data_IF_904062368580
#
_entry.id   IF_904062368580
#
_cell.length_a   1.000
_cell.length_b   1.000
_cell.length_c   1.000
_cell.angle_alpha   90.00
_cell.angle_beta   90.00
_cell.angle_gamma   90.00
#
_symmetry.space_group_name_H-M   'P 1'
#
loop_
_entity.id
_entity.type
_entity.pdbx_description
1 polymer ?
#
# COMPACT_ATOMS: atom_id res chain seq x y z
N UNK A 1 -17.65 -25.73 -3.73
CA UNK A 1 -18.59 -23.92 -4.26
C UNK A 1 -19.36 -23.67 -2.73
N UNK A 2 -19.07 -22.58 -2.31
CA UNK A 2 -19.64 -21.91 -1.65
C UNK A 2 -21.54 -21.79 -2.00
N UNK A 3 -21.94 -22.26 -0.65
CA UNK A 3 -23.41 -22.16 -0.61
C UNK A 3 -23.91 -20.67 -0.26
N UNK A 4 -24.33 -20.05 -1.37
CA UNK A 4 -24.62 -18.51 -0.82
C UNK A 4 -25.82 -18.46 0.15
N UNK A 5 -26.87 -19.33 0.62
CA UNK A 5 -27.81 -19.56 1.60
C UNK A 5 -26.77 -19.42 2.59
N UNK A 6 -26.35 -20.41 2.90
CA UNK A 6 -25.08 -20.54 3.95
C UNK A 6 -24.78 -19.36 4.31
N UNK A 7 -23.54 -18.77 3.28
CA UNK A 7 -23.45 -17.86 3.66
C UNK A 7 -23.58 -16.87 4.14
N UNK A 8 -24.97 -16.32 3.74
CA UNK A 8 -25.86 -15.18 3.92
C UNK A 8 -26.69 -15.18 5.82
N UNK A 9 -26.95 -16.69 5.59
CA UNK A 9 -27.17 -16.86 7.38
C UNK A 9 -26.06 -16.38 8.33
N UNK A 10 -24.74 -17.35 7.53
CA UNK A 10 -23.53 -17.19 8.58
C UNK A 10 -23.34 -16.09 9.20
N UNK A 11 -23.44 -15.00 7.91
CA UNK A 11 -23.01 -13.52 7.54
C UNK A 11 -23.98 -12.56 8.40
N UNK A 12 -25.24 -12.80 8.62
CA UNK A 12 -26.38 -12.42 9.29
C UNK A 12 -25.98 -12.85 11.32
N UNK A 13 -26.24 -13.50 11.50
CA UNK A 13 -25.24 -13.82 12.54
C UNK A 13 -23.80 -13.38 13.17
N UNK A 14 -23.00 -12.86 12.39
CA UNK A 14 -21.66 -12.14 12.94
C UNK A 14 -22.18 -10.88 13.05
N UNK A 15 -23.10 -10.19 11.79
CA UNK A 15 -23.47 -8.95 12.18
C UNK A 15 -23.89 -8.36 13.01
N UNK A 16 -25.00 -9.59 13.55
CA UNK A 16 -26.00 -9.23 14.79
C UNK A 16 -24.40 -9.27 16.64
N UNK A 17 -24.02 -10.27 15.97
CA UNK A 17 -22.54 -10.93 17.11
C UNK A 17 -21.86 -8.97 17.74
N UNK A 18 -21.50 -8.51 16.22
CA UNK A 18 -20.55 -7.56 16.28
C UNK A 18 -21.26 -6.01 16.88
N UNK A 19 -22.72 -6.34 16.18
CA UNK A 19 -23.88 -5.27 16.61
C UNK A 19 -24.04 -4.66 18.24
N UNK A 20 -23.90 -6.68 19.15
CA UNK A 20 -24.29 -6.51 20.43
C UNK A 20 -23.21 -6.19 21.11
N UNK A 21 -21.98 -6.60 20.58
CA UNK A 21 -20.26 -6.31 21.27
C UNK A 21 -20.36 -4.92 21.17
N UNK A 22 -20.39 -3.81 20.43
CA UNK A 22 -20.07 -2.70 19.90
C UNK A 22 -21.09 -1.95 20.11
N UNK A 23 -21.61 -1.69 21.53
CA UNK A 23 -22.76 0.08 21.23
C UNK A 23 -22.17 1.00 21.43
N UNK A 24 -20.67 1.46 22.05
CA UNK A 24 -19.90 2.33 22.26
C UNK A 24 -19.37 2.95 20.78
N UNK A 25 -19.14 1.76 19.99
CA UNK A 25 -18.32 2.67 18.47
C UNK A 25 -19.67 2.70 17.45
N UNK A 26 -20.76 2.31 17.76
CA UNK A 26 -21.94 2.79 17.40
C UNK A 26 -22.27 3.88 17.55
N UNK A 27 -22.94 4.10 18.87
CA UNK A 27 -23.03 5.56 19.24
C UNK A 27 -21.95 6.48 19.18
N UNK A 28 -20.65 6.28 18.71
CA UNK A 28 -19.35 7.11 18.46
C UNK A 28 -19.82 7.50 16.62
N UNK A 29 -20.24 6.92 16.16
CA UNK A 29 -20.40 6.62 14.29
C UNK A 29 -21.70 7.31 14.24
N UNK A 30 -22.96 7.10 15.26
CA UNK A 30 -23.46 8.41 14.63
C UNK A 30 -23.52 9.52 15.28
N UNK A 31 -22.88 9.80 16.50
CA UNK A 31 -22.17 11.26 16.65
C UNK A 31 -21.10 11.72 15.40
N UNK A 32 -20.29 10.95 15.00
CA UNK A 32 -19.84 11.49 14.38
C UNK A 32 -20.53 11.59 12.64
N UNK A 33 -21.34 10.75 12.61
CA UNK A 33 -21.75 11.15 11.64
C UNK A 33 -22.83 12.62 11.48
N UNK A 34 -22.74 13.61 12.20
CA UNK A 34 -23.56 14.58 12.47
C UNK A 34 -22.68 15.90 11.77
N UNK A 35 -21.30 15.40 11.46
CA UNK A 35 -20.43 16.24 11.01
C UNK A 35 -19.33 15.54 10.22
N UNK A 36 -19.29 14.61 10.16
CA UNK A 36 -18.47 13.89 9.18
C UNK A 36 -18.95 13.06 7.89
N UNK A 37 -18.69 13.06 7.07
CA UNK A 37 -19.38 12.42 6.17
C UNK A 37 -18.98 11.21 6.35
N UNK A 38 -19.93 10.33 6.36
CA UNK A 38 -20.22 8.90 6.17
C UNK A 38 -19.94 8.61 7.81
N UNK A 39 -19.65 9.70 9.07
CA UNK A 39 -19.05 9.08 10.20
C UNK A 39 -18.00 9.23 10.17
N UNK A 40 -17.14 9.41 9.28
CA UNK A 40 -15.30 8.99 9.05
C UNK A 40 -15.06 10.08 9.13
N UNK A 41 -13.79 10.44 9.52
CA UNK A 41 -12.83 11.61 8.69
C UNK A 41 -11.91 10.98 7.20
N UNK A 42 -12.18 9.92 6.52
CA UNK A 42 -11.69 9.20 5.84
C UNK A 42 -12.76 8.29 4.62
N UNK A 43 -13.09 8.20 4.04
CA UNK A 43 -14.20 7.64 3.09
C UNK A 43 -13.58 6.18 3.17
N UNK A 44 -12.59 5.42 2.99
CA UNK A 44 -12.05 3.73 3.38
C UNK A 44 -12.43 3.50 4.76
N UNK A 45 -12.62 4.36 5.82
CA UNK A 45 -12.73 3.91 7.39
C UNK A 45 -14.34 3.76 7.27
N UNK A 46 -15.21 3.36 6.37
CA UNK A 46 -16.77 3.12 6.26
C UNK A 46 -16.68 1.35 5.54
N UNK A 47 -15.41 1.05 4.77
CA UNK A 47 -14.83 -0.46 3.90
C UNK A 47 -15.28 -1.23 5.08
N UNK A 48 -14.60 -1.17 6.70
CA UNK A 48 -15.03 -2.43 7.08
C UNK A 48 -16.32 -3.20 7.73
N UNK A 49 -16.04 -4.43 7.24
CA UNK A 49 -17.46 -5.36 7.39
C UNK A 49 -17.84 -4.44 9.11
N UNK A 50 -19.23 -4.76 8.93
CA UNK A 50 -20.16 -4.71 10.18
C UNK A 50 -21.11 -3.07 9.73
N UNK A 51 -22.11 -3.29 10.50
CA UNK A 51 -23.10 -1.75 10.05
C UNK A 51 -22.34 -0.27 10.60
N UNK A 52 -21.34 -0.71 11.01
CA UNK A 52 -20.73 1.05 11.47
C UNK A 52 -18.97 0.79 11.81
N UNK A 53 -18.07 1.72 11.55
CA UNK A 53 -17.07 1.71 11.88
C UNK A 53 -16.88 1.56 13.46
N UNK A 54 -15.50 0.64 13.56
CA UNK A 54 -15.29 0.21 14.78
C UNK A 54 -14.24 1.67 14.89
N UNK A 55 -14.26 2.30 16.37
CA UNK A 55 -13.36 3.25 17.17
C UNK A 55 -12.58 2.94 17.87
N UNK A 56 -11.19 3.13 17.83
CA UNK A 56 -10.25 2.93 18.47
C UNK A 56 -10.22 3.47 19.64
N UNK A 57 -9.41 2.87 20.81
CA UNK A 57 -8.96 3.96 21.71
C UNK A 57 -7.66 3.81 22.25
N UNK A 58 -7.17 3.34 21.61
CA UNK A 58 -5.84 3.34 22.05
C UNK A 58 -4.82 2.25 20.89
N UNK A 59 -3.42 2.23 20.63
CA UNK A 59 -2.94 1.01 19.93
C UNK A 59 -1.53 1.19 20.12
N UNK A 60 -1.09 -0.20 20.46
CA UNK A 60 0.63 -0.91 20.96
C UNK A 60 1.26 -2.14 20.10
N UNK A 61 2.07 -1.50 19.65
CA UNK A 61 2.82 -2.90 18.82
C UNK A 61 1.92 -3.24 17.92
N UNK A 62 1.52 -4.48 18.10
CA UNK A 62 0.45 -5.39 16.86
C UNK A 62 -0.64 -5.21 17.50
N UNK A 63 -1.02 -4.67 18.51
CA UNK A 63 -2.46 -5.00 19.02
C UNK A 63 -3.38 -2.99 18.73
N UNK A 64 -4.70 -3.51 18.89
CA UNK A 64 -5.38 -2.14 19.06
C UNK A 64 -6.43 -2.31 20.20
N UNK A 65 -6.83 -1.26 20.80
CA UNK A 65 -7.60 -1.68 21.63
C UNK A 65 -9.17 -0.63 21.22
N UNK A 66 -10.69 -1.10 21.06
CA UNK A 66 -11.42 -0.30 20.63
C UNK A 66 -11.90 0.25 21.88
N UNK A 67 -12.50 1.38 21.94
CA UNK A 67 -13.83 2.04 22.07
C UNK A 67 -14.42 1.35 23.61
N UNK A 68 -14.94 0.15 23.08
CA UNK A 68 -15.79 -0.84 24.07
C UNK A 68 -14.94 -1.91 24.98
N UNK A 69 -13.65 -1.57 24.86
CA UNK A 69 -12.59 -2.34 25.41
C UNK A 69 -12.37 -3.71 25.17
N UNK A 70 -12.48 -3.79 23.62
CA UNK A 70 -12.06 -5.22 23.13
C UNK A 70 -10.72 -5.29 22.54
N UNK A 71 -10.03 -5.95 22.51
CA UNK A 71 -8.56 -5.85 21.99
C UNK A 71 -8.37 -6.57 21.19
N UNK A 72 -7.50 -6.35 20.28
CA UNK A 72 -7.38 -7.06 18.58
C UNK A 72 -6.04 -6.94 18.34
N UNK A 73 -5.95 -8.12 17.88
CA UNK A 73 -4.58 -8.64 16.78
C UNK A 73 -4.62 -7.83 15.56
N UNK A 74 -3.79 -7.08 15.07
CA UNK A 74 -3.77 -5.72 14.38
C UNK A 74 -2.59 -6.38 13.23
N UNK A 75 -3.19 -7.26 11.81
CA UNK A 75 -2.72 -7.63 10.71
C UNK A 75 -2.71 -6.91 9.37
N UNK A 76 -3.77 -5.60 9.80
CA UNK A 76 -3.46 -4.72 8.77
C UNK A 76 -2.90 -3.87 9.05
N UNK A 77 -2.41 -3.16 10.40
CA UNK A 77 -1.48 -2.21 10.22
C UNK A 77 -1.64 -0.90 9.07
N UNK A 78 -2.82 -0.62 9.57
CA UNK A 78 -3.20 0.86 9.07
C UNK A 78 -2.60 0.64 6.98
N UNK A 79 -3.09 -0.59 6.68
CA UNK A 79 -2.41 -0.73 5.56
C UNK A 79 -0.92 -0.27 5.17
N UNK A 80 -0.20 -0.98 5.76
CA UNK A 80 1.23 -0.50 5.34
C UNK A 80 2.02 0.53 6.60
N UNK A 81 1.18 1.73 6.62
CA UNK A 81 1.56 2.57 7.71
C UNK A 81 1.94 2.21 8.90
N UNK A 82 1.23 1.03 9.21
CA UNK A 82 1.61 1.16 10.83
C UNK A 82 2.97 -0.22 10.83
N UNK A 83 3.22 -0.88 9.61
CA UNK A 83 4.09 -1.52 9.58
C UNK A 83 4.97 -2.02 10.45
N UNK A 84 5.61 -0.99 11.31
CA UNK A 84 6.38 -0.71 12.18
C UNK A 84 6.18 -1.26 13.85
N UNK A 85 4.63 -1.06 13.80
CA UNK A 85 3.93 -1.71 14.94
C UNK A 85 3.58 -0.50 15.53
N UNK A 86 2.08 0.07 16.17
CA UNK A 86 2.08 1.33 16.82
C UNK A 86 2.86 1.93 17.99
N UNK A 87 2.42 3.21 17.90
CA UNK A 87 2.73 3.97 19.20
C UNK A 87 4.08 3.34 19.86
N UNK A 88 5.47 3.19 18.32
CA UNK A 88 6.76 3.10 18.72
C UNK A 88 7.36 4.35 19.70
N UNK A 89 7.79 4.04 20.89
CA UNK A 89 8.50 4.82 21.89
C UNK A 89 9.70 5.86 21.28
N UNK A 90 10.14 5.45 20.54
CA UNK A 90 11.50 6.14 20.02
C UNK A 90 10.54 7.50 19.03
N UNK A 91 10.25 7.08 18.31
CA UNK A 91 8.96 7.94 17.66
C UNK A 91 8.28 8.69 18.18
N UNK A 92 7.62 8.55 19.09
CA UNK A 92 6.80 9.06 20.13
C UNK A 92 7.48 9.99 20.63
N UNK A 93 8.63 9.70 21.42
CA UNK A 93 9.37 10.40 21.77
C UNK A 93 10.09 11.62 20.91
N UNK A 94 10.71 11.18 20.11
CA UNK A 94 10.78 12.06 19.01
C UNK A 94 9.90 13.14 18.52
N UNK A 95 8.83 13.02 18.26
CA UNK A 95 7.60 13.77 17.83
C UNK A 95 7.54 14.84 19.41
N UNK A 96 7.48 14.39 20.36
CA UNK A 96 7.64 14.94 22.00
C UNK A 96 8.27 16.30 21.88
N UNK A 97 9.74 15.99 21.77
CA UNK A 97 10.88 16.19 21.56
C UNK A 97 11.15 17.82 20.64
N UNK A 98 10.19 17.38 19.15
CA UNK A 98 10.55 18.22 18.10
C UNK A 98 8.87 19.44 17.46
N UNK A 99 8.37 18.78 18.70
CA UNK A 99 6.81 19.22 18.67
C UNK A 99 6.92 20.61 19.54
N UNK A 100 7.96 20.92 20.15
CA UNK A 100 8.40 22.03 21.27
C UNK A 100 9.47 23.04 20.63
N UNK A 101 10.24 22.41 19.27
CA UNK A 101 10.87 23.05 19.18
C UNK A 101 10.34 23.74 17.63
N UNK A 102 9.60 23.89 17.36
CA UNK A 102 8.90 23.99 15.89
C UNK A 102 8.79 22.98 14.58
N UNK A 103 7.75 23.37 14.51
CA UNK A 103 6.99 22.11 13.33
C UNK A 103 7.31 22.46 11.98
N UNK A 104 7.45 23.44 11.79
CA UNK A 104 6.92 23.79 10.03
C UNK A 104 7.23 25.36 9.81
N UNK A 105 8.62 25.52 9.14
CA UNK A 105 9.85 26.85 9.32
C UNK A 105 9.81 27.23 7.74
N UNK A 106 9.69 26.07 7.13
CA UNK A 106 10.11 25.71 5.43
C UNK A 106 11.73 25.76 5.85
N UNK A 107 11.99 25.94 6.53
CA UNK A 107 13.94 25.58 6.85
C UNK A 107 14.14 24.19 6.85
N UNK A 108 15.30 23.68 6.52
CA UNK A 108 15.52 22.51 6.98
C UNK A 108 16.73 22.37 8.44
N UNK A 109 16.39 21.14 8.67
CA UNK A 109 16.98 21.01 10.01
C UNK A 109 18.30 19.65 10.17
N UNK A 110 18.86 19.74 11.07
CA UNK A 110 19.83 18.60 11.38
C UNK A 110 19.25 17.20 10.49
N UNK A 111 18.07 17.14 10.90
CA UNK A 111 17.48 15.60 10.31
C UNK A 111 17.26 15.63 9.12
N UNK A 112 17.29 16.67 8.03
CA UNK A 112 17.34 16.49 6.67
C UNK A 112 18.29 15.64 6.01
N UNK A 113 19.76 16.14 6.60
CA UNK A 113 20.86 15.55 5.96
C UNK A 113 21.09 14.06 6.29
N UNK A 114 20.47 13.96 7.54
CA UNK A 114 20.50 12.19 8.17
C UNK A 114 19.63 11.30 7.42
N UNK A 115 18.20 11.98 7.22
CA UNK A 115 17.25 11.19 6.66
C UNK A 115 17.26 11.01 4.98
N UNK A 116 18.14 12.24 4.58
CA UNK A 116 18.70 11.65 2.44
C UNK A 116 19.88 10.85 2.69
N UNK A 117 20.62 11.02 3.66
CA UNK A 117 22.12 9.83 3.55
C UNK A 117 21.49 8.44 4.01
N UNK A 118 19.97 8.17 4.90
CA UNK A 118 19.95 7.27 5.29
C UNK A 118 18.79 6.20 4.29
N UNK A 119 18.17 7.47 3.48
CA UNK A 119 17.36 6.92 2.21
C UNK A 119 18.12 6.28 1.50
N UNK A 120 19.33 7.17 1.06
CA UNK A 120 20.33 6.87 -0.09
C UNK A 120 20.81 5.80 0.31
N UNK A 121 20.98 5.08 1.61
CA UNK A 121 21.92 3.47 2.50
C UNK A 121 20.95 2.71 1.99
N UNK A 122 19.94 3.13 2.39
CA UNK A 122 19.25 1.93 2.34
C UNK A 122 18.28 1.76 1.25
N UNK A 123 18.21 2.42 0.12
CA UNK A 123 17.32 2.64 -1.47
C UNK A 123 18.00 2.72 -2.51
N UNK A 124 19.68 2.97 -2.22
CA UNK A 124 20.38 2.84 -3.21
C UNK A 124 20.12 4.38 -3.98
N UNK A 125 19.27 4.69 -4.71
CA UNK A 125 19.71 6.03 -4.87
C UNK A 125 19.97 6.91 -4.62
N UNK A 126 20.98 7.71 -5.07
CA UNK A 126 21.86 9.31 -4.37
C UNK A 126 21.15 10.26 -4.11
N UNK A 127 20.28 10.59 -4.25
CA UNK A 127 19.42 11.89 -4.51
C UNK A 127 18.24 11.77 -4.03
N UNK A 128 17.54 12.34 -2.87
CA UNK A 128 16.06 12.35 -2.13
C UNK A 128 15.51 13.89 -2.41
N UNK A 129 14.09 13.66 -2.50
CA UNK A 129 13.48 14.91 -1.76
C UNK A 129 12.34 14.21 -1.06
N UNK A 130 11.36 14.81 -0.16
CA UNK A 130 10.67 14.86 0.69
C UNK A 130 8.76 14.74 0.05
N UNK A 131 8.19 14.37 0.16
CA UNK A 131 6.54 14.50 0.24
C UNK A 131 5.81 14.30 1.59
N UNK A 132 4.47 14.58 1.40
CA UNK A 132 3.64 14.72 2.61
C UNK A 132 3.28 13.04 2.48
N UNK A 133 2.64 12.84 1.17
CA UNK A 133 2.09 11.01 0.96
C UNK A 133 2.65 11.03 -0.49
N UNK A 134 2.74 9.25 -0.19
CA UNK A 134 3.07 8.52 -1.98
C UNK A 134 2.31 9.23 -2.64
N UNK A 135 1.68 9.68 -2.58
CA UNK A 135 0.14 10.58 -3.93
C UNK A 135 1.21 11.67 -4.55
N UNK A 136 1.70 12.52 -3.27
CA UNK A 136 2.34 13.37 -3.76
C UNK A 136 3.49 13.46 -4.18
N UNK A 137 4.20 12.61 -3.89
CA UNK A 137 5.68 12.17 -4.37
C UNK A 137 5.42 11.40 -5.61
N UNK A 138 4.57 10.69 -6.36
CA UNK A 138 3.96 9.99 -7.24
C UNK A 138 3.61 11.47 -8.21
N UNK A 139 2.88 11.91 -8.04
CA UNK A 139 2.29 13.51 -8.67
C UNK A 139 3.88 14.30 -9.43
N UNK A 140 4.57 14.59 -7.74
CA UNK A 140 6.16 15.35 -8.52
C UNK A 140 6.97 14.51 -9.32
N UNK A 141 7.21 13.00 -9.32
CA UNK A 141 7.50 12.26 -10.32
C UNK A 141 7.29 12.07 -11.42
N UNK A 142 5.76 12.29 -11.94
CA UNK A 142 5.03 12.47 -13.19
C UNK A 142 5.30 14.04 -13.83
N UNK A 143 5.41 14.67 -12.84
CA UNK A 143 5.86 16.00 -13.81
C UNK A 143 7.27 16.34 -13.59
N UNK A 144 7.77 15.43 -13.15
CA UNK A 144 9.75 15.46 -13.58
C UNK A 144 9.71 14.99 -14.77
N UNK A 145 9.33 13.90 -15.08
CA UNK A 145 9.18 12.78 -15.98
C UNK A 145 8.89 12.97 -17.17
N UNK A 146 7.67 13.72 -17.03
CA UNK A 146 6.91 14.38 -18.17
C UNK A 146 7.96 15.86 -18.89
N UNK A 147 8.18 16.60 -17.95
CA UNK A 147 9.41 17.57 -18.37
C UNK A 147 10.64 17.28 -19.38
N UNK A 148 11.77 15.81 -18.38
CA UNK A 148 12.80 15.74 -18.73
C UNK A 148 12.46 14.89 -20.36
N UNK A 149 11.16 14.57 -20.10
CA UNK A 149 11.16 13.53 -21.38
C UNK A 149 10.72 14.69 -22.82
N UNK A 150 9.72 15.27 -22.54
CA UNK A 150 8.99 16.08 -23.10
C UNK A 150 7.53 15.79 -23.28
N UNK A 151 7.52 14.36 -23.04
CA UNK A 151 6.33 13.30 -23.46
C UNK A 151 4.78 13.58 -22.11
N UNK A 152 4.08 13.43 -22.89
CA UNK A 152 2.63 13.69 -21.78
C UNK A 152 2.09 12.69 -21.55
N UNK A 153 1.80 11.03 -21.88
CA UNK A 153 1.75 10.29 -21.43
C UNK A 153 2.35 9.55 -20.26
N UNK A 154 1.78 8.75 -19.47
CA UNK A 154 2.05 7.45 -18.00
C UNK A 154 1.58 6.48 -18.54
N UNK A 155 2.30 5.05 -19.01
CA UNK A 155 2.02 3.91 -18.45
C UNK A 155 1.78 3.53 -17.11
N UNK A 156 0.80 2.94 -16.55
CA UNK A 156 0.45 2.02 -15.71
C UNK A 156 0.01 0.34 -15.79
N UNK A 157 0.37 -0.12 -15.45
CA UNK A 157 -0.15 -1.43 -14.91
C UNK A 157 -1.87 -1.86 -14.43
N UNK A 158 -2.35 -2.54 -15.22
CA UNK A 158 -3.86 -3.02 -14.81
C UNK A 158 -4.18 -3.05 -13.50
N UNK A 159 -4.76 -2.29 -12.90
CA UNK A 159 -5.13 -2.90 -11.32
C UNK A 159 -4.34 -2.64 -10.27
N UNK A 160 -3.53 -1.66 -10.85
CA UNK A 160 -2.19 -0.90 -10.03
C UNK A 160 -2.91 0.19 -8.77
N UNK A 161 -1.93 0.70 -8.03
CA UNK A 161 -2.34 1.77 -7.38
C UNK A 161 -1.08 2.44 -6.34
N UNK A 162 -1.12 3.44 -6.99
CA UNK A 162 -0.20 4.59 -6.72
C UNK A 162 -0.90 6.56 -6.11
N UNK A 163 -1.93 5.75 -4.78
CA UNK A 163 -2.46 7.02 -4.29
C UNK A 163 -3.53 7.83 -5.19
N UNK A 164 -3.99 8.26 -4.60
CA UNK A 164 -4.81 9.19 -5.40
C UNK A 164 -4.23 10.02 -6.55
N UNK A 165 -3.66 9.41 -7.60
CA UNK A 165 -3.50 10.24 -8.79
C UNK A 165 -4.37 9.51 -9.84
N UNK A 166 -4.77 10.73 -11.11
CA UNK A 166 -5.76 10.54 -11.80
C UNK A 166 -5.09 9.53 -12.72
N UNK A 167 -4.01 9.71 -13.32
CA UNK A 167 -3.05 8.83 -14.34
C UNK A 167 -2.98 6.98 -14.07
N UNK A 168 -3.36 6.72 -12.43
CA UNK A 168 -3.29 5.33 -11.96
C UNK A 168 -4.63 4.71 -11.75
N UNK A 169 -5.94 5.84 -11.52
CA UNK A 169 -6.91 5.26 -11.32
C UNK A 169 -8.04 4.85 -12.49
N UNK A 170 -7.19 4.14 -13.09
CA UNK A 170 -7.95 3.71 -14.48
C UNK A 170 -7.75 1.98 -14.78
N UNK A 171 -8.46 1.91 -16.14
CA UNK A 171 -8.05 0.03 -16.24
C UNK A 171 -8.14 -0.01 -18.21
N UNK A 172 -7.70 -1.10 -18.65
CA UNK A 172 -7.52 -1.42 -19.94
C UNK A 172 -9.50 -2.20 -20.25
N UNK A 173 -10.17 -1.70 -21.51
CA UNK A 173 -11.11 -2.41 -21.81
C UNK A 173 -10.75 -3.65 -22.38
N UNK A 174 -11.20 -4.69 -22.04
CA UNK A 174 -10.49 -6.07 -22.20
C UNK A 174 -11.02 -6.62 -23.76
N UNK A 175 -12.11 -5.67 -24.29
CA UNK A 175 -11.84 -5.95 -25.94
C UNK A 175 -11.70 -5.32 -27.18
N UNK A 176 -11.16 -3.67 -26.43
CA UNK A 176 -10.35 -2.85 -27.50
C UNK A 176 -9.08 -2.66 -27.32
N UNK A 177 -8.78 -2.73 -25.61
CA UNK A 177 -7.38 -2.17 -24.91
C UNK A 177 -7.26 -0.92 -24.77
N UNK A 178 -8.26 -0.24 -24.85
CA UNK A 178 -8.36 1.21 -24.61
C UNK A 178 -8.12 1.41 -22.92
N UNK A 179 -7.46 2.67 -22.81
CA UNK A 179 -7.92 3.12 -21.45
C UNK A 179 -8.89 3.60 -21.30
N UNK A 180 -9.35 2.94 -19.55
CA UNK A 180 -10.73 3.36 -19.40
C UNK A 180 -10.91 4.18 -17.67
N UNK A 181 -11.53 5.13 -17.51
CA UNK A 181 -11.64 5.27 -16.12
C UNK A 181 -11.47 3.85 -14.80
N UNK A 182 -10.84 3.54 -14.28
CA UNK A 182 -11.39 2.62 -12.71
C UNK A 182 -12.83 2.62 -12.36
N UNK A 183 -13.34 1.06 -12.45
CA UNK A 183 -14.90 1.13 -11.62
C UNK A 183 -14.70 1.30 -10.23
N UNK A 184 -15.64 2.55 -9.98
CA UNK A 184 -15.38 3.27 -8.60
C UNK A 184 -14.86 4.27 -8.30
N UNK A 185 -14.20 4.57 -9.62
CA UNK A 185 -13.74 6.33 -9.38
C UNK A 185 -14.65 7.48 -9.80
N UNK A 186 -14.74 7.62 -8.76
CA UNK A 186 -16.29 9.32 -8.78
C UNK A 186 -15.69 10.45 -9.59
N UNK A 187 -16.44 11.14 -10.33
CA UNK A 187 -16.25 12.22 -11.01
C UNK A 187 -15.89 11.58 -12.08
N UNK A 188 -16.38 12.96 -13.63
CA UNK A 188 -16.34 12.50 -14.32
C UNK A 188 -15.03 12.98 -14.73
N UNK A 189 -14.17 11.79 -14.91
CA UNK A 189 -12.77 12.52 -15.47
C UNK A 189 -12.57 12.72 -16.89
N UNK A 190 -11.43 13.54 -17.28
CA UNK A 190 -10.51 14.20 -18.45
C UNK A 190 -10.71 12.74 -18.86
N UNK A 191 -10.42 12.48 -20.45
CA UNK A 191 -10.44 11.08 -21.29
C UNK A 191 -9.13 10.91 -21.07
N UNK A 192 -9.05 9.38 -20.09
CA UNK A 192 -7.64 9.28 -19.99
C UNK A 192 -6.86 8.23 -20.82
N UNK A 193 -7.27 8.16 -21.75
CA UNK A 193 -6.68 8.19 -22.83
C UNK A 193 -5.59 9.19 -23.20
N UNK A 194 -6.02 10.34 -22.92
CA UNK A 194 -5.08 11.26 -23.40
C UNK A 194 -3.70 11.36 -22.57
N UNK A 195 -3.50 11.01 -21.24
CA UNK A 195 -2.74 11.06 -20.11
C UNK A 195 -2.05 9.58 -19.90
N UNK A 196 -2.62 8.74 -20.02
CA UNK A 196 -2.77 7.10 -19.43
C UNK A 196 -2.47 6.22 -20.53
N UNK A 197 -1.38 5.41 -20.55
CA UNK A 197 -1.62 4.08 -21.13
C UNK A 197 -1.50 3.04 -20.02
N UNK A 198 -2.93 1.77 -20.58
CA UNK A 198 -2.60 0.34 -19.22
C UNK A 198 -2.58 -0.61 -20.49
N UNK A 199 -1.39 -1.20 -19.86
CA UNK A 199 -1.09 -2.69 -19.92
C UNK A 199 -1.25 -3.56 -18.64
N UNK A 200 -1.43 -4.87 -19.18
CA UNK A 200 -1.49 -5.95 -18.55
C UNK A 200 -0.50 -6.34 -17.82
N UNK A 201 -0.08 -6.75 -16.37
CA UNK A 201 1.21 -6.75 -15.84
C UNK A 201 1.69 -8.56 -15.92
N UNK A 202 2.93 -8.32 -15.95
CA UNK A 202 3.62 -9.83 -17.02
C UNK A 202 2.75 -9.87 -18.48
N UNK A 203 3.00 -9.05 -19.07
CA UNK A 203 2.63 -8.76 -20.49
C UNK A 203 3.72 -8.06 -21.12
N UNK A 204 4.80 -8.33 -21.32
CA UNK A 204 6.43 -8.05 -22.07
C UNK A 204 5.35 -7.91 -23.47
N UNK A 205 5.05 -8.40 -24.40
CA UNK A 205 4.35 -8.06 -26.20
C UNK A 205 3.88 -6.93 -25.84
N UNK A 206 2.93 -6.49 -24.39
CA UNK A 206 1.55 -5.06 -24.56
C UNK A 206 2.64 -4.43 -24.43
N UNK A 207 3.95 -4.09 -23.24
CA UNK A 207 4.64 -3.69 -22.94
C UNK A 207 5.34 -2.75 -23.81
N UNK A 208 5.95 -3.89 -24.63
CA UNK A 208 7.06 -3.22 -25.48
C UNK A 208 6.12 -3.10 -26.86
N UNK A 209 4.57 -3.52 -27.25
CA UNK A 209 3.86 -2.46 -28.04
C UNK A 209 3.72 -1.33 -27.72
N UNK A 210 3.20 -0.93 -26.32
CA UNK A 210 3.34 0.26 -25.84
C UNK A 210 4.23 1.65 -25.46
N UNK A 211 4.98 1.20 -25.74
CA UNK A 211 6.29 1.81 -26.00
C UNK A 211 7.03 2.47 -27.01
N UNK A 212 6.32 1.22 -28.05
CA UNK A 212 6.94 1.43 -29.34
C UNK A 212 6.52 2.76 -29.46
N UNK A 213 5.28 3.35 -29.11
CA UNK A 213 4.68 5.14 -29.77
C UNK A 213 5.56 5.69 -29.09
N UNK A 214 6.19 5.75 -28.55
CA UNK A 214 7.81 6.96 -28.15
C UNK A 214 6.74 8.18 -27.74
N UNK A 215 5.56 8.08 -26.84
CA UNK A 215 4.71 9.12 -26.35
C UNK A 215 4.61 9.06 -24.82
N UNK A 216 5.51 7.88 -24.33
CA UNK A 216 5.36 7.76 -22.80
C UNK A 216 6.52 8.23 -22.04
N UNK A 217 6.24 9.34 -20.98
CA UNK A 217 7.38 9.76 -20.54
C UNK A 217 7.49 8.84 -19.53
N UNK A 218 6.93 8.02 -18.75
CA UNK A 218 7.59 7.26 -17.86
C UNK A 218 6.41 6.03 -17.70
N UNK A 219 6.92 5.39 -17.31
CA UNK A 219 6.42 3.59 -16.58
C UNK A 219 6.42 3.64 -15.00
N UNK A 220 5.32 3.83 -14.36
CA UNK A 220 4.92 3.80 -12.82
C UNK A 220 4.27 2.27 -12.69
N UNK A 221 5.34 1.79 -12.05
CA UNK A 221 5.45 0.10 -11.57
C UNK A 221 5.25 0.01 -9.46
N UNK A 222 4.46 -0.39 -9.58
CA UNK A 222 4.74 -2.07 -8.37
C UNK A 222 5.60 -2.68 -8.74
N UNK A 223 6.60 -2.91 -7.62
CA UNK A 223 7.47 -4.13 -8.00
C UNK A 223 6.15 -5.67 -8.23
N UNK A 224 5.83 -5.87 -7.55
CA UNK A 224 4.50 -6.89 -7.70
C UNK A 224 2.90 -6.29 -7.19
N UNK A 225 1.83 -6.61 -7.88
CA UNK A 225 0.80 -5.59 -7.74
C UNK A 225 0.31 -6.19 -6.41
N UNK A 226 -0.37 -5.10 -5.70
CA UNK A 226 -0.75 -5.67 -4.12
C UNK A 226 -2.00 -4.75 -4.02
N UNK A 227 -2.73 -4.56 -4.71
CA UNK A 227 -3.92 -3.02 -4.55
C UNK A 227 -5.00 -4.54 -4.91
N UNK A 228 -5.19 -5.60 -5.87
CA UNK A 228 -6.03 -6.91 -6.08
C UNK A 228 -5.39 -7.88 -5.38
N UNK A 229 -4.92 -7.96 -4.32
CA UNK A 229 -4.57 -9.70 -3.68
C UNK A 229 -3.05 -8.81 -4.65
N UNK A 230 -2.09 -10.07 -4.44
CA UNK A 230 -1.01 -10.30 -4.34
C UNK A 230 -0.80 -10.85 -6.03
N UNK A 231 -0.27 -9.97 -6.80
CA UNK A 231 0.48 -10.94 -8.05
C UNK A 231 1.81 -10.49 -8.40
N UNK A 232 2.48 -11.57 -7.98
CA UNK A 232 3.87 -11.75 -8.55
C UNK A 232 4.61 -11.50 -9.76
N UNK A 233 5.58 -10.63 -9.96
CA UNK A 233 6.12 -10.74 -11.44
C UNK A 233 6.46 -12.22 -11.27
N UNK A 234 6.06 -12.50 -12.86
CA UNK A 234 6.89 -13.69 -14.06
C UNK A 234 8.36 -13.42 -13.94
N UNK A 235 9.13 -14.78 -13.84
CA UNK A 235 10.22 -14.51 -14.76
C UNK A 235 11.03 -13.66 -15.60
N UNK A 236 11.80 -12.60 -15.91
CA UNK A 236 12.44 -12.34 -16.83
C UNK A 236 11.29 -11.14 -16.74
N UNK A 237 10.47 -10.65 -16.12
CA UNK A 237 9.30 -9.29 -16.52
C UNK A 237 9.90 -7.90 -16.19
N UNK A 238 11.23 -8.25 -15.10
CA UNK A 238 11.55 -6.45 -14.77
C UNK A 238 12.41 -6.40 -15.21
N UNK A 239 13.62 -7.40 -15.86
CA UNK A 239 14.43 -7.02 -16.66
C UNK A 239 13.93 -6.68 -18.25
N UNK A 240 12.73 -7.41 -18.58
CA UNK A 240 12.24 -6.95 -19.67
C UNK A 240 11.78 -5.73 -19.45
N UNK A 241 11.13 -5.16 -18.32
CA UNK A 241 10.74 -3.69 -18.20
C UNK A 241 11.58 -2.85 -17.79
N UNK A 242 12.68 -3.38 -17.45
CA UNK A 242 13.95 -2.03 -17.81
C UNK A 242 14.63 -1.94 -18.81
N UNK A 243 14.98 -3.02 -19.66
CA UNK A 243 15.90 -3.16 -20.94
C UNK A 243 14.48 -1.97 -21.94
N UNK A 244 13.33 -2.37 -21.88
CA UNK A 244 12.38 -1.87 -22.93
C UNK A 244 12.37 0.38 -22.36
N UNK A 245 11.88 -0.07 -20.98
CA UNK A 245 12.07 1.54 -21.09
C UNK A 245 13.30 2.23 -21.21
N UNK A 246 14.88 1.87 -20.64
CA UNK A 246 15.74 2.45 -21.64
C UNK A 246 16.10 2.64 -23.15
N UNK A 247 15.47 0.98 -23.80
CA UNK A 247 15.80 1.40 -24.97
C UNK A 247 14.54 2.49 -26.29
N UNK A 248 13.22 2.74 -25.39
CA UNK A 248 12.60 3.83 -25.67
C UNK A 248 12.87 4.86 -25.13
N UNK A 249 13.38 5.04 -24.43
CA UNK A 249 13.88 7.00 -23.37
C UNK A 249 13.09 6.75 -22.53
N UNK A 250 11.96 6.10 -22.23
CA UNK A 250 11.27 6.27 -21.50
C UNK A 250 11.66 5.83 -19.81
N UNK A 251 11.19 6.71 -18.82
CA UNK A 251 12.08 6.79 -17.77
C UNK A 251 10.96 5.61 -16.46
N UNK A 252 11.59 5.02 -15.54
CA UNK A 252 11.09 3.95 -14.66
C UNK A 252 10.83 4.45 -13.16
N UNK A 253 10.03 4.38 -12.79
CA UNK A 253 9.40 5.12 -11.40
C UNK A 253 8.85 3.26 -10.83
N UNK A 254 9.41 3.23 -9.70
CA UNK A 254 9.25 2.24 -8.68
C UNK A 254 8.61 2.55 -7.64
N UNK A 255 7.49 2.22 -7.15
CA UNK A 255 6.64 2.88 -6.01
C UNK A 255 6.54 1.50 -5.18
N UNK A 256 7.53 1.66 -4.10
CA UNK A 256 7.86 0.38 -3.18
C UNK A 256 6.83 1.17 -1.92
N UNK A 257 5.70 1.63 -2.19
CA UNK A 257 4.88 1.78 -0.72
C UNK A 257 4.42 0.79 -0.18
N UNK A 258 4.16 -0.36 -0.94
CA UNK A 258 3.29 -1.49 -0.45
C UNK A 258 4.43 -2.74 -0.34
N UNK A 259 5.43 -2.63 -1.04
CA UNK A 259 6.51 -3.74 -1.66
C UNK A 259 7.73 -3.68 -0.44
N UNK A 260 7.94 -2.34 -0.11
CA UNK A 260 8.88 -1.94 1.12
C UNK A 260 9.00 -3.51 2.45
N UNK A 261 7.28 -3.98 1.81
CA UNK A 261 7.66 -5.18 3.20
C UNK A 261 8.58 -6.59 2.84
N UNK A 262 9.12 -6.35 1.43
CA UNK A 262 9.64 -7.32 1.21
C UNK A 262 11.77 -7.54 2.00
N UNK A 263 12.04 -6.33 2.29
CA UNK A 263 12.97 -6.34 2.90
C UNK A 263 13.50 -4.92 3.62
N UNK A 264 14.29 -4.41 4.12
CA UNK A 264 15.08 -3.02 4.53
C UNK A 264 15.79 -2.20 3.65
N UNK A 265 15.70 -2.75 2.42
CA UNK A 265 15.54 -2.35 1.03
C UNK A 265 14.22 -2.14 -0.14
N UNK A 266 13.38 -2.61 0.75
CA UNK A 266 12.39 -2.82 -0.62
C UNK A 266 12.74 -4.10 -1.54
N UNK A 267 11.34 -4.44 -2.30
CA UNK A 267 11.83 -5.21 -3.29
C UNK A 267 13.03 -4.68 -4.56
N UNK A 268 12.76 -3.66 -4.40
CA UNK A 268 14.09 -2.91 -5.14
C UNK A 268 15.27 -3.38 -5.14
N UNK A 269 15.71 -3.53 -3.94
CA UNK A 269 16.69 -4.02 -3.50
C UNK A 269 17.16 -5.69 -3.68
N UNK A 270 15.91 -6.08 -3.09
CA UNK A 270 16.23 -7.15 -2.66
C UNK A 270 15.99 -8.54 -4.20
N UNK A 271 15.58 -7.81 -5.30
CA UNK A 271 15.47 -8.10 -6.60
C UNK A 271 16.46 -7.68 -7.64
N UNK A 272 16.93 -6.74 -7.20
CA UNK A 272 18.36 -5.58 -7.74
C UNK A 272 17.51 -5.40 -8.94
N UNK A 273 16.29 -4.48 -8.87
CA UNK A 273 15.40 -3.19 -9.50
C UNK A 273 16.60 -1.91 -9.96
N UNK A 274 16.23 -1.48 -11.02
CA UNK A 274 17.28 -0.28 -11.59
C UNK A 274 16.36 0.76 -11.62
N UNK A 275 15.87 1.42 -11.16
CA UNK A 275 14.59 2.55 -11.46
C UNK A 275 15.48 4.05 -11.50
N UNK A 276 14.84 4.58 -12.31
CA UNK A 276 15.45 5.62 -12.47
C UNK A 276 14.44 7.31 -11.50
N UNK A 277 13.37 6.62 -11.03
CA UNK A 277 12.86 7.09 -10.01
C UNK A 277 12.51 6.17 -9.16
N UNK A 278 12.34 6.35 -7.51
CA UNK A 278 11.96 5.83 -6.58
C UNK A 278 10.71 6.23 -5.65
N UNK A 279 9.99 5.96 -5.66
CA UNK A 279 8.35 6.94 -4.37
C UNK A 279 8.45 5.13 -3.12
N UNK A 280 8.60 6.07 -2.19
CA UNK A 280 7.97 5.07 -1.30
C UNK A 280 7.54 6.45 0.13
N UNK A 281 6.79 5.48 0.97
CA UNK A 281 5.60 6.24 1.50
C UNK A 281 4.96 5.43 2.74
N UNK A 282 4.12 5.63 3.69
CA UNK A 282 3.59 5.05 4.64
C UNK A 282 4.43 4.69 5.64
N UNK A 283 4.99 4.05 5.89
CA UNK A 283 5.62 3.15 7.12
C UNK A 283 6.87 3.84 7.58
N UNK A 284 7.32 4.61 6.18
CA UNK A 284 8.76 5.49 7.08
C UNK A 284 8.57 6.42 7.84
N UNK A 285 7.16 6.79 7.77
CA UNK A 285 6.94 8.22 8.81
C UNK A 285 6.21 7.60 10.54
N UNK A 286 6.70 5.88 10.98
CA UNK A 286 5.98 5.25 11.94
C UNK A 286 5.04 5.46 12.48
N UNK A 287 4.03 6.23 10.85
CA UNK A 287 2.36 6.16 11.59
C UNK A 287 1.99 7.71 11.06
N UNK A 288 3.09 8.30 10.94
CA UNK A 288 3.21 10.45 10.65
C UNK A 288 2.81 10.58 9.20
N UNK A 289 2.08 11.16 8.54
CA UNK A 289 2.21 11.61 7.06
C UNK A 289 3.95 11.82 6.88
N UNK A 290 4.53 10.75 6.14
CA UNK A 290 5.90 10.92 5.33
C UNK A 290 5.80 10.11 3.91
N UNK A 291 6.44 10.70 3.12
CA UNK A 291 6.71 10.14 1.91
C UNK A 291 8.12 11.20 1.38
N UNK A 292 8.59 9.83 0.23
CA UNK A 292 9.71 10.42 0.32
C UNK A 292 10.04 10.01 -1.62
N UNK A 293 11.06 10.64 -2.60
CA UNK A 293 11.68 9.99 -3.99
C UNK A 293 12.87 10.43 -4.19
N UNK A 294 13.06 9.30 -4.73
CA UNK A 294 14.63 9.29 -5.04
C UNK A 294 14.43 8.94 -6.48
N UNK A 295 16.03 9.62 -6.77
CA UNK A 295 16.40 9.93 -8.41
C UNK A 295 17.64 9.21 -8.25
N UNK A 296 17.79 9.05 -9.77
CA UNK A 296 19.63 8.77 -10.14
C UNK A 296 20.10 9.61 -10.67
N UNK A 297 21.31 9.58 -10.74
CA UNK A 297 22.48 10.63 -10.72
C UNK A 297 22.12 10.94 -11.93
N UNK A 298 21.78 10.54 -13.28
CA UNK A 298 21.52 11.08 -14.69
C UNK A 298 20.13 11.89 -14.62
N UNK A 299 18.88 11.37 -13.29
CA UNK A 299 17.96 12.35 -13.16
C UNK A 299 18.32 13.52 -12.56
N UNK A 300 18.83 13.55 -11.66
CA UNK A 300 19.20 14.63 -10.78
C UNK A 300 19.90 15.65 -11.80
N UNK A 301 20.84 15.17 -12.36
CA UNK A 301 21.66 16.23 -13.13
C UNK A 301 21.01 17.24 -13.95
N UNK A 302 19.69 16.09 -14.64
CA UNK A 302 18.86 17.57 -15.24
C UNK A 302 17.69 17.65 -14.91
N UNK A 303 17.43 17.43 -13.88
CA UNK A 303 16.52 18.39 -12.57
C UNK A 303 17.39 19.65 -12.35
N UNK A 304 18.50 19.53 -11.63
CA UNK A 304 19.08 20.46 -10.73
C UNK A 304 19.23 22.09 -11.51
N UNK A 305 19.31 22.10 -12.40
CA UNK A 305 19.19 23.43 -13.27
C UNK A 305 17.86 23.61 -13.45
N UNK A 306 17.02 22.60 -13.68
CA UNK A 306 15.57 23.09 -13.80
C UNK A 306 14.75 23.87 -12.24
N UNK A 307 15.16 23.21 -10.92
CA UNK A 307 14.60 23.61 -9.86
C UNK A 307 15.75 24.49 -9.22
N UNK A 308 16.88 25.06 -9.85
CA UNK A 308 17.41 26.35 -9.85
C UNK A 308 17.26 27.17 -10.45
N UNK A 309 16.13 27.28 -11.62
CA UNK A 309 16.06 28.60 -12.21
C UNK A 309 15.55 29.78 -11.51
N UNK A 310 16.28 30.77 -11.71
CA UNK A 310 15.63 31.50 -10.80
C UNK A 310 14.60 32.67 -11.42
N UNK A 311 13.54 31.78 -12.43
CA UNK A 311 12.55 32.71 -12.79
C UNK A 311 11.17 31.51 -12.60
N UNK A 312 11.31 30.49 -11.83
CA UNK A 312 10.52 29.41 -11.61
C UNK A 312 9.67 29.67 -10.06
N UNK A 313 8.81 31.08 -10.18
CA UNK A 313 7.98 30.96 -8.64
C UNK A 313 7.23 29.47 -8.65
N UNK A 314 6.45 29.00 -9.40
CA UNK A 314 5.60 27.57 -8.92
C UNK A 314 6.40 26.10 -10.00
N UNK A 315 6.96 25.34 -9.57
CA UNK A 315 7.21 24.03 -10.33
C UNK A 315 5.85 23.47 -10.35
N UNK A 316 5.26 23.37 -9.65
CA UNK A 316 4.04 22.58 -9.26
C UNK A 316 4.80 21.26 -8.31
N UNK A 317 5.42 21.34 -7.89
CA UNK A 317 6.30 20.32 -6.95
C UNK A 317 6.46 20.82 -5.30
N UNK A 318 6.38 20.08 -4.58
CA UNK A 318 6.78 20.50 -2.70
C UNK A 318 5.76 20.94 -2.36
N UNK A 319 5.15 21.80 -1.63
CA UNK A 319 4.06 22.41 -0.36
C UNK A 319 5.08 22.82 0.89
N UNK A 320 3.84 23.48 1.57
CA UNK A 320 4.23 24.04 2.53
C UNK A 320 4.65 23.38 3.97
N UNK A 321 3.91 22.14 3.75
CA UNK A 321 4.18 21.30 4.88
C UNK A 321 5.31 20.31 4.16
N UNK A 322 5.65 20.34 3.12
CA UNK A 322 6.55 19.03 3.12
C UNK A 322 8.08 18.94 3.31
N UNK A 323 8.88 18.07 3.97
CA UNK A 323 9.58 18.39 4.94
C UNK A 323 9.78 18.69 6.27
N UNK A 324 8.78 19.15 6.72
CA UNK A 324 8.46 19.72 8.05
C UNK A 324 9.65 19.43 8.83
N UNK A 325 9.94 19.32 10.03
CA UNK A 325 10.49 19.34 10.98
C UNK A 325 10.50 17.94 11.71
N UNK A 326 8.71 17.95 11.95
CA UNK A 326 8.20 16.85 12.68
C UNK A 326 8.42 15.70 11.93
N UNK A 327 7.86 15.84 10.37
CA UNK A 327 7.60 14.40 9.72
C UNK A 327 9.34 13.76 9.53
N UNK A 328 10.04 14.83 9.17
CA UNK A 328 11.91 14.69 9.14
C UNK A 328 12.14 14.07 10.72
N UNK A 329 11.72 14.33 12.15
CA UNK A 329 12.50 13.36 13.16
C UNK A 329 11.19 12.36 13.53
N UNK A 330 10.20 12.36 12.90
CA UNK A 330 9.35 10.78 12.74
C UNK A 330 10.29 9.84 11.55
N UNK A 331 10.65 10.38 10.85
CA UNK A 331 11.28 9.73 10.04
C UNK A 331 13.13 8.58 10.26
N UNK A 332 13.06 10.05 10.68
CA UNK A 332 14.85 9.32 11.42
C UNK A 332 14.56 8.38 12.55
N UNK A 333 13.49 9.27 13.52
CA UNK A 333 13.60 8.33 14.65
C UNK A 333 12.70 6.23 14.09
N UNK A 334 11.82 6.46 12.86
CA UNK A 334 11.67 5.40 12.82
C UNK A 334 12.60 4.22 11.83
N UNK A 335 13.26 4.86 10.79
CA UNK A 335 14.26 4.46 10.30
C UNK A 335 15.62 4.15 11.02
N UNK A 336 16.03 4.92 11.82
CA UNK A 336 17.05 4.67 12.90
C UNK A 336 16.62 3.79 13.91
N UNK A 337 15.44 3.06 14.23
CA UNK A 337 15.42 2.10 15.17
C UNK A 337 14.39 0.88 14.99
N UNK A 338 14.10 1.10 13.37
CA UNK A 338 13.30 -0.11 12.80
C UNK A 338 13.24 -0.29 11.64
N UNK A 339 12.68 -1.86 11.01
CA UNK A 339 12.66 -1.43 9.40
C UNK A 339 14.63 -1.98 9.12
N UNK A 340 15.11 -2.87 10.33
CA UNK A 340 16.42 -3.42 10.02
C UNK A 340 16.56 -5.17 9.52
N UNK A 341 17.50 -5.01 9.40
CA UNK A 341 17.33 -6.50 8.77
C UNK A 341 16.79 -7.70 9.91
N UNK A 342 17.08 -7.28 11.33
CA UNK A 342 16.58 -8.24 12.14
C UNK A 342 15.07 -7.97 12.49
N UNK A 343 14.38 -7.29 12.11
CA UNK A 343 12.90 -6.68 11.90
C UNK A 343 12.78 -7.64 10.80
N UNK A 344 13.18 -8.16 9.80
CA UNK A 344 12.75 -8.61 8.64
C UNK A 344 13.01 -10.09 8.62
N UNK A 345 13.79 -10.29 9.20
CA UNK A 345 14.31 -11.80 9.67
C UNK A 345 13.32 -12.60 10.47
N UNK A 346 12.73 -11.34 11.40
CA UNK A 346 11.87 -11.85 12.19
C UNK A 346 10.15 -12.18 11.52
N UNK A 347 9.96 -10.86 11.05
CA UNK A 347 8.61 -10.52 10.33
C UNK A 347 8.64 -11.39 9.09
N UNK A 348 9.49 -12.32 7.95
CA UNK A 348 9.21 -12.88 7.08
C UNK A 348 9.07 -14.57 7.28
N UNK A 349 9.80 -14.91 8.26
CA UNK A 349 9.18 -16.16 8.62
C UNK A 349 7.70 -16.25 9.47
N UNK A 350 7.24 -15.07 9.96
CA UNK A 350 5.83 -15.47 10.78
C UNK A 350 4.81 -14.98 9.57
N UNK A 351 4.93 -14.25 8.71
CA UNK A 351 4.01 -14.37 7.21
C UNK A 351 4.06 -15.81 6.37
N UNK A 352 5.30 -16.53 6.51
CA UNK A 352 5.12 -18.10 5.58
C UNK A 352 4.63 -18.82 6.78
N UNK A 353 4.43 -18.60 8.06
CA UNK A 353 3.86 -19.69 9.12
C UNK A 353 2.65 -19.22 8.67
N UNK A 354 1.82 -18.03 8.69
CA UNK A 354 0.94 -17.32 8.23
C UNK A 354 0.32 -17.96 6.84
N UNK A 355 1.16 -17.95 5.96
CA UNK A 355 0.78 -18.51 4.19
C UNK A 355 0.56 -20.35 3.99
N UNK A 356 1.50 -20.91 5.37
CA UNK A 356 1.38 -22.65 5.89
C UNK A 356 0.09 -22.64 6.10
N UNK A 357 -0.34 -21.96 7.53
CA UNK A 357 -1.68 -22.35 7.83
C UNK A 357 -2.91 -22.25 7.06
N UNK A 358 -2.90 -21.04 6.37
CA UNK A 358 -3.90 -20.68 5.33
C UNK A 358 -3.94 -21.81 4.20
N UNK A 359 -3.25 -22.44 3.59
CA UNK A 359 -2.82 -23.07 2.91
C UNK A 359 -2.88 -24.20 3.20
N UNK A 360 -2.79 -25.28 4.40
CA UNK A 360 -3.08 -26.22 4.76
C UNK A 360 -4.97 -26.23 5.11
N UNK A 361 -5.18 -25.04 4.93
CA UNK A 361 -6.98 -25.15 5.56
C UNK A 361 -7.61 -25.35 4.34
N UNK A 362 -6.93 -24.52 3.24
CA UNK A 362 -7.34 -24.10 1.00
C UNK A 362 -7.56 -25.52 0.87
N UNK A 363 -6.05 -26.14 1.29
CA UNK A 363 -5.93 -27.52 0.64
C UNK A 363 -6.51 -28.91 1.56
N UNK A 364 -7.26 -28.56 3.02
CA UNK A 364 -7.90 -29.44 3.23
C UNK A 364 -9.25 -29.51 2.87
N UNK A 365 -9.94 -28.45 2.62
CA UNK A 365 -11.23 -28.68 1.93
C UNK A 365 -11.13 -28.34 0.35
N UNK A 366 -10.28 -28.54 -0.42
CA UNK A 366 -10.37 -28.83 -1.70
C UNK A 366 -10.59 -27.51 -2.15
N UNK A 367 -10.79 -26.43 -1.65
CA UNK A 367 -11.02 -25.04 -2.17
C UNK A 367 -10.10 -24.32 -3.27
N UNK A 368 -10.77 -23.68 -4.08
CA UNK A 368 -10.08 -23.16 -5.64
C UNK A 368 -9.13 -21.40 -5.08
N UNK A 369 -9.00 -21.48 -3.97
CA UNK A 369 -8.71 -20.74 -3.67
C UNK A 369 -6.80 -20.49 -3.31
N UNK A 370 -5.88 -19.47 -3.36
CA UNK A 370 -4.88 -19.27 -3.46
C UNK A 370 -4.41 -18.79 -2.29
N UNK A 371 -3.13 -18.74 -1.43
CA UNK A 371 -2.35 -17.48 -1.32
C UNK A 371 -0.98 -17.23 -1.10
N UNK A 372 -0.51 -16.36 -1.29
CA UNK A 372 0.71 -15.41 -1.89
C UNK A 372 1.16 -14.57 -1.34
N UNK A 373 2.64 -15.15 -0.61
CA UNK A 373 2.91 -14.16 0.23
C UNK A 373 4.30 -13.62 -0.71
N UNK A 374 4.46 -12.48 0.17
CA UNK A 374 5.71 -11.26 -0.17
C UNK A 374 6.26 -10.70 0.46
N UNK A 375 7.43 -11.33 1.18
CA UNK A 375 8.47 -10.88 2.11
C UNK A 375 7.71 -10.86 3.45
N UNK A 376 7.20 -9.77 4.38
CA UNK A 376 6.57 -9.99 5.69
C UNK A 376 5.30 -9.50 5.50
N UNK A 377 4.17 -9.76 4.29
CA UNK A 377 2.82 -9.58 3.77
C UNK A 377 3.16 -11.07 3.28
N UNK A 378 1.43 -11.13 3.45
CA UNK A 378 0.76 -12.42 2.92
C UNK A 378 -0.83 -12.16 2.68
N UNK A 379 -1.09 -13.03 1.47
CA UNK A 379 -2.58 -12.80 1.10
C UNK A 379 -3.43 -13.55 0.36
N UNK A 380 -4.26 -14.31 1.13
CA UNK A 380 -5.17 -15.15 0.34
C UNK A 380 -6.37 -14.78 -0.46
N UNK A 381 -6.81 -15.25 -2.03
CA UNK A 381 -7.84 -15.09 -2.93
C UNK A 381 -8.53 -16.33 -3.02
N UNK A 382 -9.65 -15.71 -3.64
CA UNK A 382 -10.34 -16.60 -4.03
C UNK A 382 -10.53 -17.47 -5.35
N UNK A 383 -9.50 -17.28 -5.85
CA UNK A 383 -9.54 -18.13 -7.15
C UNK A 383 -7.73 -18.94 -7.29
N UNK A 384 -7.16 -19.38 -8.09
CA UNK A 384 -5.82 -19.77 -8.40
C UNK A 384 -4.94 -18.63 -8.46
N UNK A 385 -3.94 -18.97 -8.64
CA UNK A 385 -3.17 -17.81 -8.34
C UNK A 385 -2.95 -16.66 -10.00
N UNK A 386 -3.59 -15.47 -9.64
CA UNK A 386 -3.68 -14.81 -10.82
C UNK A 386 -2.23 -14.35 -11.20
N UNK A 387 -2.67 -13.82 -12.56
CA UNK A 387 -0.98 -13.90 -13.76
C UNK A 387 -0.83 -12.23 -13.62
N UNK A 388 -2.55 -11.52 -13.79
CA UNK A 388 -2.36 -10.20 -13.54
C UNK A 388 -3.66 -9.46 -12.73
N UNK A 389 -3.75 -7.99 -13.17
CA UNK A 389 -4.80 -7.51 -12.17
C UNK A 389 -5.97 -7.96 -12.58
N UNK A 390 -6.35 -8.29 -13.73
CA UNK A 390 -7.52 -8.54 -14.39
C UNK A 390 -8.27 -9.86 -13.80
N UNK A 391 -7.22 -10.71 -13.67
CA UNK A 391 -7.86 -12.29 -13.32
C UNK A 391 -7.84 -11.88 -11.95
N UNK A 392 -7.21 -11.08 -10.85
CA UNK A 392 -7.39 -10.84 -9.82
C UNK A 392 -8.63 -10.43 -9.23
N UNK A 393 -9.24 -9.48 -9.99
CA UNK A 393 -10.45 -8.32 -10.05
C UNK A 393 -11.45 -9.30 -10.38
N UNK A 394 -11.30 -10.28 -11.03
CA UNK A 394 -12.87 -11.21 -11.76
C UNK A 394 -12.87 -11.99 -10.49
N UNK A 395 -12.20 -12.26 -9.32
CA UNK A 395 -12.39 -12.94 -8.70
C UNK A 395 -12.86 -12.63 -7.37
N UNK A 396 -13.08 -11.18 -6.86
CA UNK A 396 -13.49 -10.38 -6.31
C UNK A 396 -15.04 -11.19 -5.76
N UNK A 397 -15.00 -11.49 -4.52
CA UNK A 397 -16.25 -12.18 -3.71
C UNK A 397 -16.22 -10.88 -2.59
N UNK A 398 -17.35 -9.77 -2.57
CA UNK A 398 -17.52 -8.98 -1.48
C UNK A 398 -18.44 -9.56 -0.27
N UNK A 399 -19.47 -10.33 -0.91
CA UNK A 399 -20.05 -11.01 -0.04
C UNK A 399 -19.10 -11.90 1.40
N UNK A 400 -18.44 -13.15 0.27
CA UNK A 400 -17.11 -13.71 1.03
C UNK A 400 -16.20 -12.77 1.75
N UNK A 401 -15.54 -11.95 0.61
CA UNK A 401 -15.06 -10.92 1.99
C UNK A 401 -15.52 -10.43 3.20
N UNK A 402 -16.83 -9.71 2.65
CA UNK A 402 -17.71 -9.15 4.16
C UNK A 402 -17.80 -10.39 4.99
N UNK A 403 -18.44 -11.54 4.88
CA UNK A 403 -18.23 -12.69 6.05
C UNK A 403 -16.83 -12.96 6.94
N UNK A 404 -15.26 -12.79 5.44
CA UNK A 404 -14.63 -13.57 6.38
C UNK A 404 -13.96 -12.66 7.27
N UNK A 405 -14.14 -11.14 6.66
CA UNK A 405 -13.76 -10.27 8.16
C UNK A 405 -14.44 -9.61 9.02
N UNK A 406 -15.92 -9.93 8.92
CA UNK A 406 -16.34 -10.00 9.97
C UNK A 406 -16.35 -11.22 11.48
N UNK A 407 -16.33 -12.67 10.67
CA UNK A 407 -15.75 -13.61 11.44
C UNK A 407 -14.60 -13.41 12.51
N UNK A 408 -13.83 -12.47 11.61
CA UNK A 408 -12.42 -12.57 12.33
C UNK A 408 -12.14 -11.46 13.63
N UNK A 409 -13.13 -10.02 13.18
CA UNK A 409 -13.25 -9.29 13.73
C UNK A 409 -14.08 -9.59 15.17
N UNK A 410 -15.00 -10.20 15.22
CA UNK A 410 -15.76 -10.88 16.37
C UNK A 410 -15.11 -11.72 17.11
N UNK A 411 -13.46 -12.06 16.30
CA UNK A 411 -12.70 -13.05 17.42
C UNK A 411 -11.41 -11.95 17.69
N UNK A 412 -11.64 -10.71 17.57
CA UNK A 412 -10.47 -10.40 17.78
C UNK A 412 -9.15 -9.78 16.97
N UNK A 413 -9.58 -10.47 15.51
CA UNK A 413 -8.77 -10.48 14.54
C UNK A 413 -9.16 -9.29 13.23
N UNK A 414 -8.02 -8.26 12.79
CA UNK A 414 -7.95 -7.24 11.95
C UNK A 414 -7.58 -6.98 11.24
N UNK A 415 -7.87 -8.00 9.73
CA UNK A 415 -7.05 -8.06 8.34
C UNK A 415 -7.88 -6.55 7.79
N UNK A 416 -7.08 -5.93 6.48
CA UNK A 416 -7.68 -5.21 5.92
C UNK A 416 -8.65 -5.21 5.00
N UNK A 417 -9.83 -4.06 5.12
CA UNK A 417 -11.02 -4.61 5.18
C UNK A 417 -11.48 -4.63 3.47
N UNK A 418 -10.50 -4.19 2.51
CA UNK A 418 -10.75 -4.36 1.00
C UNK A 418 -9.48 -5.25 0.59
N UNK A 419 -8.70 -6.26 1.60
CA UNK A 419 -7.72 -6.81 1.34
C UNK A 419 -8.05 -8.23 1.91
N UNK A 420 -7.61 -9.19 2.00
CA UNK A 420 -7.78 -10.99 2.71
C UNK A 420 -6.25 -10.87 3.09
N UNK A 421 -5.32 -9.43 3.85
CA UNK A 421 -3.93 -9.61 3.74
C UNK A 421 -3.63 -9.38 5.28
N UNK A 422 -2.78 -10.50 5.45
CA UNK A 422 -2.04 -9.51 6.56
C UNK A 422 -0.54 -9.33 6.78
N UNK A 423 -0.53 -8.66 7.19
CA UNK A 423 0.96 -7.78 7.19
C UNK A 423 1.51 -7.83 8.79
N UNK A 424 2.93 -8.54 8.94
CA UNK A 424 3.50 -8.79 10.07
C UNK A 424 4.53 -7.19 10.27
N UNK A 425 4.96 -7.11 11.79
CA UNK A 425 5.43 -6.04 12.45
C UNK A 425 6.25 -6.73 12.96
N UNK A 426 7.68 -6.24 13.54
CA UNK A 426 8.37 -6.66 14.44
C UNK A 426 7.60 -7.07 15.60
N UNK A 427 6.42 -6.96 16.21
CA UNK A 427 5.84 -6.76 17.59
C UNK A 427 4.98 -7.90 17.36
N UNK A 428 4.59 -8.43 16.04
CA UNK A 428 3.73 -10.20 16.42
C UNK A 428 4.42 -10.78 16.65
N UNK A 429 3.91 -11.89 17.24
CA UNK A 429 4.13 -13.32 17.84
C UNK A 429 3.89 -14.42 16.71
N UNK A 430 4.40 -15.62 17.35
CA UNK A 430 4.00 -16.99 16.77
C UNK A 430 2.33 -17.10 16.94
N UNK A 431 2.31 -16.76 18.35
CA UNK A 431 0.86 -17.20 18.84
C UNK A 431 -0.39 -16.43 18.20
N UNK A 432 0.24 -15.04 17.79
CA UNK A 432 -1.24 -13.61 16.63
C UNK A 432 -1.40 -14.98 15.88
N UNK A 433 0.44 -15.27 14.85
CA UNK A 433 -0.56 -16.20 13.46
C UNK A 433 -0.90 -17.67 13.39
N UNK A 434 -0.89 -18.58 14.87
CA UNK A 434 -1.43 -19.60 15.30
C UNK A 434 -3.37 -19.26 15.08
N UNK A 435 -3.45 -17.74 16.60
CA UNK A 435 -4.82 -17.62 16.72
C UNK A 435 -5.75 -17.38 15.05
N UNK A 436 -4.69 -16.70 14.50
CA UNK A 436 -5.17 -16.33 13.19
C UNK A 436 -5.45 -17.43 12.48
N UNK A 437 -4.82 -18.34 12.04
CA UNK A 437 -4.80 -19.73 11.40
C UNK A 437 -6.46 -20.45 11.74
N UNK A 438 -6.55 -20.55 13.25
CA UNK A 438 -7.33 -21.18 13.77
C UNK A 438 -8.77 -20.21 13.34
N UNK A 439 -8.66 -19.36 13.72
CA UNK A 439 -9.99 -18.50 13.27
C UNK A 439 -10.07 -18.65 11.75
N UNK A 440 -9.37 -18.53 10.83
CA UNK A 440 -9.55 -18.48 9.17
C UNK A 440 -10.22 -19.91 8.98
N UNK A 441 -9.68 -20.60 9.36
CA UNK A 441 -9.98 -22.10 9.68
C UNK A 441 -11.75 -22.48 10.01
N UNK A 442 -11.68 -22.05 11.51
CA UNK A 442 -12.88 -22.17 11.73
C UNK A 442 -14.11 -21.20 10.86
N UNK A 443 -13.37 -20.19 10.15
CA UNK A 443 -14.64 -19.63 9.39
C UNK A 443 -14.98 -20.46 7.98
N UNK A 444 -13.77 -21.22 7.79
CA UNK A 444 -13.82 -22.21 6.54
C UNK A 444 -14.37 -23.54 6.99
N UNK A 445 -14.64 -23.63 7.96
CA UNK A 445 -15.13 -24.96 8.84
C UNK A 445 -16.68 -24.43 8.52
N UNK A 446 -17.13 -23.60 8.35
CA UNK A 446 -18.51 -23.00 9.00
C UNK A 446 -19.04 -22.56 7.43
N UNK A 447 -18.27 -22.19 6.27
CA UNK A 447 -18.81 -21.84 5.04
C UNK A 447 -18.92 -23.65 4.49
N UNK A 448 -17.98 -24.31 4.77
CA UNK A 448 -18.48 -25.78 4.02
C UNK A 448 -18.81 -26.55 4.44
N UNK A 449 -18.92 -27.12 5.88
CA UNK A 449 -19.67 -27.88 6.69
C UNK A 449 -21.09 -28.00 7.26
#
# INVERSE_FOLDING_TARGET
MIDRQRLARLHAREEQEFVDRHPRSRSRAAEAGRSLLGGVPMAWMTRWPGSFPLFFDRAAGARFTDVDGIEYVDFCLGDTGAMTGHALPQVAEALHRQARRGITTMLPNDDAAWVGDELARRFGLPTWQMAMTATDANRFVLRFARHLTGRSKVLVFDWCYHGSVDESLVTRDPSTGRTLPRPGSIGPQVDPSLTTVVVPFNDVPALEAALAGGDIACVLAEPALTNIGIVLPEPGFHEALRRLTRQHGTLLVIDETHTICVGPGGATRAWGLDPDFFVIGKTIGGGMPAAAYGMSDEVAARLGPVIAHDGIDVSGVGGTLTGNALALAAVRATLGSTLRDEDFAHMIPLATAWTDGVQATIDHHGLPWNVQQLGGRAEYWFCPPPRDGAAAAAAVDHELDAFMHLFAINRGILLTPFHNMALMSPSHSRDDVDRHTTVFREAVDALVG
#
